data_IF_664956658864
#
_entry.id   IF_664956658864
#
_cell.length_a   1.000
_cell.length_b   1.000
_cell.length_c   1.000
_cell.angle_alpha   90.00
_cell.angle_beta   90.00
_cell.angle_gamma   90.00
#
_symmetry.space_group_name_H-M   'P 1'
#
loop_
_entity.id
_entity.type
_entity.pdbx_description
1 polymer ?
#
# COMPACT_ATOMS: atom_id res chain seq x y z
N UNK A 1 -4.42 0.62 -14.43
CA UNK A 1 -2.72 -0.22 -14.53
C UNK A 1 -2.01 0.92 -15.31
N UNK A 2 -2.56 1.00 -16.43
CA UNK A 2 -1.49 1.90 -17.57
C UNK A 2 -1.01 2.84 -16.55
N UNK A 3 -1.53 3.97 -15.69
CA UNK A 3 -1.11 4.98 -14.91
C UNK A 3 0.33 4.54 -14.28
N UNK A 4 0.36 3.95 -13.34
CA UNK A 4 1.42 2.91 -12.60
C UNK A 4 2.11 2.15 -13.50
N UNK A 5 2.00 1.72 -14.64
CA UNK A 5 3.22 0.99 -15.56
C UNK A 5 3.69 2.14 -16.36
N UNK A 6 2.95 3.32 -16.80
CA UNK A 6 4.02 4.27 -17.04
C UNK A 6 4.60 5.52 -16.14
N UNK A 7 4.33 5.92 -14.98
CA UNK A 7 5.19 6.05 -14.05
C UNK A 7 6.59 5.57 -13.58
N UNK A 8 6.47 4.14 -13.04
CA UNK A 8 7.22 3.15 -13.27
C UNK A 8 8.31 2.75 -14.21
N UNK A 9 7.77 3.30 -15.79
CA UNK A 9 8.75 2.45 -16.88
C UNK A 9 10.33 2.40 -16.67
N UNK A 10 10.67 3.31 -16.10
CA UNK A 10 12.34 3.93 -16.47
C UNK A 10 12.31 3.43 -15.10
N UNK A 11 12.12 3.09 -13.94
CA UNK A 11 12.72 2.99 -12.27
C UNK A 11 13.57 1.50 -12.01
N UNK A 12 14.45 1.57 -11.88
CA UNK A 12 15.45 0.70 -11.59
C UNK A 12 16.16 0.55 -10.46
N UNK A 13 15.65 1.26 -9.48
CA UNK A 13 16.56 1.06 -7.88
C UNK A 13 14.91 0.96 -7.08
N UNK A 14 14.94 -0.29 -6.96
CA UNK A 14 13.77 -1.06 -6.13
C UNK A 14 14.48 -1.14 -4.98
N UNK A 15 14.91 -0.16 -3.83
CA UNK A 15 14.97 -0.43 -2.23
C UNK A 15 14.14 -1.45 -1.77
N UNK A 16 15.13 -2.59 -1.14
CA UNK A 16 14.22 -3.46 0.02
C UNK A 16 14.13 -3.29 1.54
N UNK A 17 13.07 -2.71 1.84
CA UNK A 17 12.78 -2.46 3.49
C UNK A 17 12.61 -3.69 4.68
N UNK A 18 12.13 -4.46 3.88
CA UNK A 18 11.43 -5.89 4.11
C UNK A 18 11.19 -6.75 2.93
N UNK A 19 10.77 -8.43 3.87
CA UNK A 19 10.76 -9.39 2.98
C UNK A 19 9.34 -9.25 2.04
N UNK A 20 8.77 -8.36 2.24
CA UNK A 20 7.19 -8.07 2.01
C UNK A 20 7.35 -6.76 1.00
N UNK A 21 8.56 -5.81 0.58
CA UNK A 21 8.69 -4.56 0.08
C UNK A 21 8.80 -5.40 -1.68
N UNK A 22 7.80 -5.04 -2.23
CA UNK A 22 7.51 -4.98 -4.03
C UNK A 22 9.17 -4.57 -4.41
N UNK A 23 9.84 -5.76 -5.03
CA UNK A 23 10.92 -5.52 -5.46
C UNK A 23 11.09 -5.18 -7.05
N UNK A 24 9.65 -5.11 -7.43
CA UNK A 24 9.96 -5.67 -9.55
C UNK A 24 8.14 -4.69 -8.97
N UNK A 25 8.49 -3.56 -10.74
CA UNK A 25 7.09 -3.44 -11.33
C UNK A 25 5.81 -4.49 -11.18
N UNK A 26 6.22 -5.81 -11.64
CA UNK A 26 5.36 -7.20 -11.46
C UNK A 26 5.18 -7.46 -9.89
N UNK A 27 5.58 -7.83 -9.12
CA UNK A 27 5.29 -7.45 -7.77
C UNK A 27 4.34 -6.45 -7.38
N UNK A 28 5.07 -5.31 -7.78
CA UNK A 28 4.06 -3.95 -6.80
C UNK A 28 2.91 -3.87 -8.05
N UNK A 29 2.56 -4.32 -8.84
CA UNK A 29 1.00 -4.45 -9.44
C UNK A 29 0.43 -5.83 -8.73
N UNK A 30 0.81 -6.81 -8.90
CA UNK A 30 0.80 -7.79 -8.10
C UNK A 30 -0.51 -7.38 -6.53
N UNK A 31 0.68 -6.71 -5.97
CA UNK A 31 0.12 -6.03 -4.78
C UNK A 31 -1.20 -4.96 -4.50
N UNK A 32 -0.99 -4.74 -6.03
CA UNK A 32 -1.88 -3.26 -6.18
C UNK A 32 -3.20 -4.41 -6.21
N UNK A 33 -2.90 -5.22 -7.23
CA UNK A 33 -4.56 -6.18 -7.79
C UNK A 33 -4.66 -6.83 -6.38
N UNK A 34 -4.37 -6.83 -5.79
CA UNK A 34 -4.77 -7.55 -4.27
C UNK A 34 -5.46 -6.37 -2.94
N UNK A 35 -4.77 -5.38 -2.57
CA UNK A 35 -5.09 -4.28 -1.98
C UNK A 35 -6.69 -4.00 -2.64
N UNK A 36 -7.16 -3.64 -4.02
CA UNK A 36 -7.74 -3.18 -4.24
C UNK A 36 -9.13 -4.06 -4.49
N UNK A 37 -8.87 -5.66 -3.79
CA UNK A 37 -10.08 -6.30 -3.38
C UNK A 37 -10.73 -5.79 -1.78
N UNK A 38 -9.22 -5.08 -1.37
CA UNK A 38 -10.38 -4.49 -0.11
C UNK A 38 -10.52 -3.72 -0.02
N UNK A 39 -11.47 -2.94 1.21
CA UNK A 39 -11.74 -1.49 1.93
C UNK A 39 -10.95 -0.63 1.85
N UNK A 40 -10.16 -0.99 2.79
CA UNK A 40 -9.14 -0.38 3.09
C UNK A 40 -7.53 -1.30 3.03
N UNK A 41 -6.08 -0.55 2.89
CA UNK A 41 -5.06 -1.37 2.98
C UNK A 41 -4.41 -1.74 4.16
N UNK A 42 -4.06 -2.54 4.75
CA UNK A 42 -3.47 -2.51 5.92
C UNK A 42 -1.91 -3.33 5.14
N UNK A 43 -1.07 -2.45 6.12
CA UNK A 43 0.72 -2.83 5.63
C UNK A 43 1.27 -3.42 7.19
N UNK A 44 1.43 -4.24 7.16
CA UNK A 44 1.80 -5.04 8.47
C UNK A 44 3.46 -5.28 8.31
N UNK A 45 4.03 -4.87 8.80
CA UNK A 45 5.73 -4.87 8.12
C UNK A 45 6.58 -4.71 7.25
N UNK A 46 5.65 -4.18 6.11
CA UNK A 46 6.41 -4.49 4.79
C UNK A 46 7.15 -2.94 3.90
N UNK A 47 7.16 -2.12 5.62
CA UNK A 47 8.06 -0.66 5.19
C UNK A 47 9.03 -1.13 6.56
N UNK A 48 8.82 -0.99 7.36
CA UNK A 48 9.16 -0.69 8.85
C UNK A 48 8.55 -2.30 9.38
N UNK A 49 9.77 -3.27 9.98
CA UNK A 49 8.75 -4.38 10.77
C UNK A 49 8.43 -3.97 12.21
N UNK A 50 8.75 -3.04 12.58
CA UNK A 50 8.15 -2.64 13.91
C UNK A 50 6.52 -1.65 13.98
N UNK A 51 6.19 -2.01 12.63
CA UNK A 51 4.83 -1.19 12.26
C UNK A 51 4.51 -1.20 11.48
N UNK A 52 2.96 -1.26 11.88
CA UNK A 52 1.51 -1.52 11.17
C UNK A 52 0.73 -0.53 10.93
N UNK A 53 0.47 -0.50 9.41
CA UNK A 53 -0.12 1.46 9.01
C UNK A 53 -1.47 0.40 8.36
N UNK A 54 -2.42 1.26 8.27
CA UNK A 54 -3.86 1.04 7.91
C UNK A 54 -4.07 2.56 7.06
N UNK A 55 -5.01 1.87 5.63
CA UNK A 55 -5.14 3.21 4.76
C UNK A 55 -6.57 3.21 4.24
N UNK A 56 -6.88 4.04 3.97
CA UNK A 56 -8.18 4.34 3.90
C UNK A 56 -8.27 5.43 2.48
N UNK A 57 -8.86 5.29 1.30
CA UNK A 57 -9.02 6.17 0.41
C UNK A 57 -10.37 7.39 0.50
N UNK A 58 -9.87 8.32 0.39
CA UNK A 58 -10.61 9.66 0.08
C UNK A 58 -11.44 9.91 -0.92
N UNK A 59 -12.50 9.79 -1.78
CA UNK A 59 -13.59 9.92 -2.94
C UNK A 59 -13.75 11.59 -2.91
N UNK A 60 -13.69 12.12 -3.77
CA UNK A 60 -14.60 13.22 -4.27
C UNK A 60 -16.21 13.03 -4.35
N UNK A 61 -17.12 13.60 -3.92
CA UNK A 61 -18.41 13.16 -3.90
C UNK A 61 -18.84 13.32 -5.55
N UNK A 62 -18.53 14.49 -5.64
CA UNK A 62 -18.66 14.82 -7.20
C UNK A 62 -18.56 13.76 -8.57
N UNK A 63 -17.71 13.49 -8.48
CA UNK A 63 -16.88 12.32 -9.70
C UNK A 63 -16.49 11.02 -8.91
N UNK A 64 -16.91 10.73 -7.88
CA UNK A 64 -16.32 9.33 -7.25
C UNK A 64 -14.54 9.27 -7.55
N UNK A 65 -13.79 10.57 -7.58
CA UNK A 65 -12.86 10.41 -7.89
C UNK A 65 -11.55 9.96 -6.80
N UNK A 66 -10.77 8.81 -6.52
CA UNK A 66 -9.92 9.16 -5.49
C UNK A 66 -9.02 10.39 -5.26
N UNK A 67 -8.74 10.85 -4.06
CA UNK A 67 -7.72 12.46 -4.27
C UNK A 67 -7.06 12.51 -2.86
N UNK A 68 -7.70 11.61 -2.26
CA UNK A 68 -6.35 11.67 -0.83
C UNK A 68 -6.51 10.18 -0.05
N UNK A 69 -5.93 9.95 0.68
CA UNK A 69 -6.17 8.82 1.57
C UNK A 69 -5.73 9.21 3.48
N UNK A 70 -6.38 8.73 4.30
CA UNK A 70 -6.58 8.54 5.27
C UNK A 70 -5.43 7.48 5.79
N UNK A 71 -4.40 7.81 6.60
CA UNK A 71 -3.28 6.94 7.06
C UNK A 71 -3.58 6.91 8.66
N UNK A 72 -3.61 5.93 9.22
CA UNK A 72 -3.42 6.12 10.81
C UNK A 72 -2.06 4.62 10.92
N UNK A 73 -0.94 5.21 11.33
CA UNK A 73 0.37 4.33 11.47
C UNK A 73 0.03 3.83 13.24
N UNK A 74 0.77 2.93 13.87
CA UNK A 74 0.97 1.95 15.20
C UNK A 74 2.02 1.48 15.30
N UNK A 75 3.09 1.28 16.30
CA UNK A 75 3.55 -0.12 16.69
C UNK A 75 3.34 -1.27 16.24
N UNK A 76 3.75 -2.29 15.91
CA UNK A 76 3.25 -3.74 15.47
C UNK A 76 2.69 -4.39 16.48
N UNK A 77 2.94 -3.71 17.96
CA UNK A 77 2.94 -4.86 19.28
C UNK A 77 1.83 -4.08 19.80
N UNK A 78 0.59 -2.85 19.10
CA UNK A 78 -0.16 -2.34 19.90
C UNK A 78 -1.38 -3.23 19.42
N UNK A 79 -1.33 -4.08 18.75
CA UNK A 79 -3.21 -4.68 18.45
C UNK A 79 -2.39 -5.88 17.60
N UNK A 80 -3.03 -6.91 17.92
CA UNK A 80 -2.73 -8.27 16.53
C UNK A 80 -3.45 -7.96 15.26
N UNK A 81 -2.68 -8.74 14.45
CA UNK A 81 -3.11 -8.11 12.69
C UNK A 81 -5.00 -8.83 12.51
N UNK A 82 -5.22 -9.45 13.17
CA UNK A 82 -6.89 -10.13 12.60
C UNK A 82 -7.81 -8.64 13.63
N UNK A 83 -7.17 -7.75 14.35
CA UNK A 83 -7.66 -6.31 15.26
C UNK A 83 -7.66 -5.25 14.33
N UNK A 84 -6.68 -4.99 13.87
CA UNK A 84 -5.87 -3.89 13.23
C UNK A 84 -6.85 -3.71 11.79
#
# INVERSE_FOLDING_TARGET
ETEVRQRYRNFSDWDSFSELTPTNLKALLQRLSYVKTQKTMVSWGHYNHDMAACAAPIFKQSNGKMVAVISVSCPITTYDERTF
#
